data_IF_549160515237
#
_entry.id   IF_549160515237
#
_cell.length_a   1.000
_cell.length_b   1.000
_cell.length_c   1.000
_cell.angle_alpha   90.00
_cell.angle_beta   90.00
_cell.angle_gamma   90.00
#
_symmetry.space_group_name_H-M   'P 1'
#
loop_
_entity.id
_entity.type
_entity.pdbx_description
1 polymer ?
#
# COMPACT_ATOMS: atom_id res chain seq x y z
N UNK A 1 6.65 14.79 -33.67
CA UNK A 1 8.00 13.77 -33.35
C UNK A 1 7.34 13.52 -32.19
N UNK A 2 7.09 11.94 -32.05
CA UNK A 2 6.83 11.27 -31.07
C UNK A 2 7.65 10.74 -30.36
N UNK A 3 7.47 11.28 -29.03
CA UNK A 3 8.13 10.86 -27.89
C UNK A 3 7.60 9.88 -27.49
N UNK A 4 8.01 8.68 -27.85
CA UNK A 4 7.69 7.56 -27.00
C UNK A 4 7.96 7.00 -25.81
N UNK A 5 8.67 8.21 -24.74
CA UNK A 5 8.64 8.39 -23.21
C UNK A 5 7.49 8.90 -22.81
N UNK A 6 6.33 9.12 -23.27
CA UNK A 6 5.14 9.57 -22.62
C UNK A 6 4.05 8.67 -22.19
N UNK A 7 4.72 7.54 -21.68
CA UNK A 7 3.07 6.16 -21.64
C UNK A 7 3.59 6.02 -19.68
N UNK A 8 4.96 6.00 -19.72
CA UNK A 8 5.11 5.79 -17.87
C UNK A 8 4.76 6.94 -17.61
N UNK A 9 4.41 6.96 -16.18
CA UNK A 9 3.80 8.00 -15.26
C UNK A 9 4.77 8.94 -14.71
N UNK A 10 6.52 8.40 -14.67
CA UNK A 10 7.72 8.76 -14.61
C UNK A 10 8.75 8.88 -15.78
N UNK A 11 8.83 7.53 -15.48
CA UNK A 11 9.96 7.23 -16.68
C UNK A 11 10.13 5.43 -16.96
N UNK A 12 10.51 4.74 -17.87
CA UNK A 12 10.89 3.52 -17.84
C UNK A 12 11.10 2.81 -16.56
N UNK A 13 12.22 3.16 -16.22
CA UNK A 13 13.07 2.85 -14.95
C UNK A 13 12.80 3.18 -13.43
N UNK A 14 11.95 4.33 -13.76
CA UNK A 14 11.45 4.61 -11.81
C UNK A 14 10.34 3.51 -11.98
N UNK A 15 9.26 3.63 -13.38
CA UNK A 15 8.23 2.80 -12.72
C UNK A 15 8.05 1.15 -12.76
N UNK A 16 9.86 0.55 -13.70
CA UNK A 16 9.75 -0.83 -12.99
C UNK A 16 10.23 -1.07 -11.86
N UNK A 17 10.99 0.13 -11.25
CA UNK A 17 11.64 -0.37 -10.08
C UNK A 17 10.36 -0.15 -9.10
N UNK A 18 9.49 1.01 -9.29
CA UNK A 18 8.70 1.17 -8.04
C UNK A 18 7.43 0.32 -8.54
N UNK A 19 7.11 0.97 -9.57
CA UNK A 19 5.47 0.79 -9.77
C UNK A 19 5.12 -1.09 -10.37
N UNK A 20 6.16 -1.47 -11.23
CA UNK A 20 5.75 -2.60 -11.35
C UNK A 20 6.60 -3.87 -10.93
N UNK A 21 7.23 -3.04 -9.27
CA UNK A 21 7.73 -4.01 -8.74
C UNK A 21 7.35 -5.51 -8.39
N UNK A 22 5.75 -5.63 -8.37
CA UNK A 22 5.35 -6.77 -8.72
C UNK A 22 5.88 -7.82 -9.18
N UNK A 23 6.30 -7.37 -10.47
CA UNK A 23 7.00 -8.19 -11.47
C UNK A 23 8.38 -9.05 -10.81
N UNK A 24 9.57 -8.13 -10.27
CA UNK A 24 10.75 -8.33 -10.60
C UNK A 24 10.83 -8.62 -8.85
N UNK A 25 10.15 -8.20 -7.59
CA UNK A 25 9.68 -9.14 -6.85
C UNK A 25 9.21 -10.54 -6.77
N UNK A 26 8.35 -11.00 -8.11
CA UNK A 26 8.28 -12.24 -7.91
C UNK A 26 8.81 -12.74 -8.59
N UNK A 27 9.97 -12.53 -9.38
CA UNK A 27 11.13 -13.40 -10.16
C UNK A 27 12.00 -13.50 -8.68
N UNK A 28 12.08 -12.57 -7.63
CA UNK A 28 13.04 -12.59 -7.04
C UNK A 28 13.06 -13.78 -5.55
N UNK A 29 11.31 -13.60 -5.64
CA UNK A 29 11.08 -15.08 -4.34
C UNK A 29 11.64 -16.06 -4.97
N UNK A 30 11.17 -16.30 -6.12
CA UNK A 30 10.98 -17.61 -7.04
C UNK A 30 12.73 -17.60 -7.19
N UNK A 31 13.50 -17.35 -7.46
CA UNK A 31 15.13 -17.68 -7.44
C UNK A 31 15.66 -17.53 -6.54
N UNK A 32 15.78 -16.75 -4.98
CA UNK A 32 16.09 -17.01 -3.98
C UNK A 32 15.15 -18.26 -3.16
N UNK A 33 15.94 -18.98 -3.31
CA UNK A 33 15.46 -20.13 -2.35
C UNK A 33 15.87 -20.34 -0.29
N UNK A 34 16.02 -19.48 -0.07
CA UNK A 34 16.62 -19.10 1.35
C UNK A 34 15.26 -18.88 1.97
N UNK A 35 14.59 -19.14 2.82
CA UNK A 35 13.57 -18.51 4.08
C UNK A 35 14.52 -17.42 4.79
N UNK A 36 15.84 -17.51 5.10
CA UNK A 36 16.70 -16.79 6.28
C UNK A 36 16.69 -15.25 5.14
N UNK A 37 17.07 -15.52 3.92
CA UNK A 37 17.87 -14.34 3.11
C UNK A 37 15.95 -13.32 2.42
N UNK A 38 14.61 -14.40 2.61
CA UNK A 38 13.71 -13.35 1.79
C UNK A 38 13.33 -12.87 3.37
N UNK A 39 13.50 -13.71 4.53
CA UNK A 39 12.99 -13.02 5.65
C UNK A 39 13.68 -11.59 6.26
N UNK A 40 15.13 -11.70 6.22
CA UNK A 40 16.05 -10.53 6.17
C UNK A 40 16.00 -9.46 5.14
N UNK A 41 15.38 -9.91 3.63
CA UNK A 41 15.01 -8.57 2.99
C UNK A 41 13.59 -8.24 3.25
N UNK A 42 12.94 -9.26 3.57
CA UNK A 42 11.43 -8.32 4.39
C UNK A 42 11.80 -7.43 5.56
N UNK A 43 12.49 -8.35 6.24
CA UNK A 43 12.69 -7.10 7.61
C UNK A 43 13.45 -5.63 7.17
N UNK A 44 14.03 -5.53 6.56
CA UNK A 44 14.99 -4.23 5.93
C UNK A 44 13.87 -3.72 5.24
N UNK A 45 12.94 -4.15 4.18
CA UNK A 45 11.90 -3.70 3.53
C UNK A 45 10.65 -2.99 4.48
N UNK A 46 10.58 -3.32 5.98
CA UNK A 46 9.62 -3.57 6.77
C UNK A 46 9.80 -2.04 7.51
N UNK A 47 11.45 -1.88 7.67
CA UNK A 47 11.88 -1.00 8.13
C UNK A 47 12.22 0.05 7.46
N UNK A 48 12.49 -0.35 6.51
CA UNK A 48 12.85 1.21 4.79
C UNK A 48 11.31 1.25 4.56
N UNK A 49 10.28 1.16 4.58
CA UNK A 49 9.15 1.47 3.31
C UNK A 49 7.87 1.06 4.67
N UNK A 50 7.52 0.06 5.46
CA UNK A 50 6.41 0.07 6.20
C UNK A 50 5.45 1.33 6.41
N UNK A 51 6.25 2.02 7.43
CA UNK A 51 5.80 3.67 8.44
C UNK A 51 5.75 4.55 6.98
N UNK A 52 6.76 4.58 5.99
CA UNK A 52 7.00 5.38 5.33
C UNK A 52 5.42 5.51 4.69
N UNK A 53 5.23 4.39 3.95
CA UNK A 53 3.96 4.06 2.95
C UNK A 53 2.57 4.73 3.88
N UNK A 54 2.48 4.23 4.71
CA UNK A 54 1.36 4.34 5.90
C UNK A 54 1.24 6.49 5.90
N UNK A 55 2.52 6.91 5.67
CA UNK A 55 2.29 8.10 6.33
C UNK A 55 3.06 9.07 4.58
N UNK A 56 2.78 8.18 3.57
CA UNK A 56 3.20 9.31 2.25
C UNK A 56 2.56 9.72 2.11
N UNK A 57 1.06 9.73 2.00
CA UNK A 57 -0.39 10.65 1.27
C UNK A 57 -0.24 11.55 2.80
N UNK A 58 -0.12 11.38 3.98
CA UNK A 58 -0.23 12.56 4.83
C UNK A 58 1.27 13.40 4.82
N UNK A 59 2.17 13.15 4.30
CA UNK A 59 3.23 13.94 3.93
C UNK A 59 2.67 14.79 2.37
N UNK A 60 2.56 14.11 1.34
CA UNK A 60 1.86 14.52 0.12
C UNK A 60 0.61 15.85 0.48
N UNK A 61 -0.39 15.63 1.52
CA UNK A 61 -1.54 16.67 1.97
C UNK A 61 -0.70 17.64 2.53
N UNK A 62 -0.13 16.86 3.63
CA UNK A 62 0.77 18.29 4.51
C UNK A 62 2.07 18.70 4.33
N UNK A 63 2.63 18.24 3.91
CA UNK A 63 4.23 18.27 3.04
C UNK A 63 4.33 18.83 2.00
N UNK A 64 3.33 18.87 1.34
CA UNK A 64 3.68 19.60 -0.21
C UNK A 64 2.89 20.97 0.20
N UNK A 65 3.02 21.86 -0.82
CA UNK A 65 2.29 23.10 -1.60
C UNK A 65 1.39 23.29 -1.87
N UNK A 66 1.49 22.24 -2.94
CA UNK A 66 0.42 22.26 -4.04
C UNK A 66 -0.84 21.92 -3.02
N UNK A 67 -0.99 21.27 -2.02
CA UNK A 67 -2.20 20.43 -1.16
C UNK A 67 -2.65 21.77 -0.27
N UNK A 68 -1.95 22.59 -0.04
CA UNK A 68 -2.12 23.92 0.84
C UNK A 68 -3.48 24.28 0.90
N UNK A 69 -4.37 24.65 -1.00
CA UNK A 69 -5.71 25.41 -0.86
C UNK A 69 -6.52 24.18 -0.68
N UNK A 70 -6.21 23.10 -0.91
CA UNK A 70 -7.25 21.79 -0.45
C UNK A 70 -7.31 21.75 0.69
N UNK A 71 -6.28 21.73 1.55
CA UNK A 71 -6.71 21.76 3.06
C UNK A 71 -7.76 22.60 3.41
N UNK A 72 -7.43 23.87 3.66
CA UNK A 72 -7.92 25.20 3.60
C UNK A 72 -9.36 24.53 3.18
N UNK A 73 -9.74 24.37 1.87
CA UNK A 73 -11.12 24.38 1.48
C UNK A 73 -11.76 23.25 1.86
N UNK A 74 -10.96 22.14 2.22
CA UNK A 74 -12.06 20.77 2.18
C UNK A 74 -11.71 20.11 3.68
N UNK A 75 -11.25 21.49 4.90
CA UNK A 75 -10.96 20.97 6.20
C UNK A 75 -11.73 19.53 7.15
N UNK A 76 -13.07 19.51 6.26
CA UNK A 76 -14.17 18.11 6.88
C UNK A 76 -13.45 16.76 6.30
N UNK A 77 -13.09 16.93 5.13
CA UNK A 77 -12.16 15.66 4.54
C UNK A 77 -10.46 15.38 5.31
N UNK A 78 -9.72 16.72 5.29
CA UNK A 78 -8.75 16.63 5.50
C UNK A 78 -8.05 16.52 7.15
N UNK A 79 -9.06 17.51 7.69
CA UNK A 79 -8.62 17.64 9.29
C UNK A 79 -9.89 17.24 9.91
N UNK A 80 -11.02 17.46 10.34
CA UNK A 80 -12.18 16.58 10.80
C UNK A 80 -12.51 15.28 10.85
N UNK A 81 -11.80 14.95 9.33
CA UNK A 81 -12.77 13.07 9.82
C UNK A 81 -11.81 12.22 10.41
N UNK A 82 -10.45 13.16 9.64
CA UNK A 82 -9.46 12.26 10.42
C UNK A 82 -9.18 12.34 11.88
N UNK A 83 -9.36 13.58 12.77
CA UNK A 83 -9.33 13.38 13.52
C UNK A 83 -10.80 12.41 14.28
N UNK A 84 -11.62 12.55 13.86
CA UNK A 84 -13.12 11.22 14.26
C UNK A 84 -12.45 9.99 14.05
N UNK A 85 -11.84 9.84 13.48
CA UNK A 85 -11.35 8.24 13.16
C UNK A 85 -10.13 7.94 14.27
N UNK A 86 -9.26 9.39 14.59
CA UNK A 86 -8.16 8.85 15.84
C UNK A 86 -9.35 8.92 17.10
N UNK A 87 -10.01 9.91 17.28
CA UNK A 87 -11.25 9.71 18.99
C UNK A 87 -11.96 8.35 18.85
N UNK A 88 -12.19 8.46 17.25
CA UNK A 88 -13.26 6.98 17.06
C UNK A 88 -12.84 5.76 18.07
N UNK A 89 -11.44 5.80 17.35
CA UNK A 89 -10.32 4.10 17.63
C UNK A 89 -10.17 4.22 19.41
N UNK A 90 -9.47 5.51 20.04
CA UNK A 90 -9.09 5.70 21.11
C UNK A 90 -10.55 5.27 22.06
N UNK A 91 -11.76 6.03 21.93
CA UNK A 91 -12.86 5.76 22.44
C UNK A 91 -13.09 4.25 22.28
N UNK A 92 -13.31 3.33 21.36
CA UNK A 92 -13.31 2.05 21.20
C UNK A 92 -11.89 1.27 22.40
N UNK A 93 -11.11 1.94 22.41
CA UNK A 93 -9.91 0.97 23.55
C UNK A 93 -10.28 1.80 25.14
N UNK A 94 -10.35 2.62 24.92
CA UNK A 94 -10.70 3.19 26.40
C UNK A 94 -11.99 3.30 26.86
N UNK A 95 -13.03 2.99 26.14
CA UNK A 95 -14.29 2.72 26.90
C UNK A 95 -14.12 1.44 27.96
N UNK A 96 -14.96 1.88 29.53
CA UNK A 96 -14.57 1.46 30.72
C UNK A 96 -15.74 -0.27 30.13
N UNK A 97 -15.09 -1.09 31.09
CA UNK A 97 -15.53 -2.44 31.16
C UNK A 97 -16.86 -2.60 31.89
N UNK A 98 -17.39 -1.42 32.40
CA UNK A 98 -18.82 -1.22 32.69
C UNK A 98 -19.82 -1.12 31.83
N UNK A 99 -19.62 -0.58 30.48
CA UNK A 99 -19.78 -0.17 29.56
C UNK A 99 -20.01 -0.79 28.44
N UNK A 100 -19.03 -2.43 28.31
CA UNK A 100 -18.73 -3.04 27.22
C UNK A 100 -18.47 -4.19 27.81
N UNK A 101 -19.32 -5.40 26.67
CA UNK A 101 -19.18 -6.65 27.38
C UNK A 101 -17.52 -7.15 27.02
N UNK A 102 -16.71 -6.64 26.22
CA UNK A 102 -15.62 -6.80 25.69
C UNK A 102 -14.09 -6.22 26.32
N UNK A 103 -13.45 -7.25 26.52
CA UNK A 103 -12.27 -6.97 26.75
C UNK A 103 -11.13 -5.92 26.12
N UNK A 104 -10.05 -5.34 26.53
CA UNK A 104 -9.40 -4.16 25.38
C UNK A 104 -8.66 -5.34 24.49
N UNK A 105 -8.53 -6.40 24.67
CA UNK A 105 -7.83 -7.49 23.76
C UNK A 105 -8.94 -7.50 22.85
N UNK A 106 -10.02 -8.17 23.25
CA UNK A 106 -11.22 -8.20 21.90
C UNK A 106 -11.41 -7.18 21.12
N UNK A 107 -11.09 -5.77 21.71
CA UNK A 107 -11.15 -5.07 20.81
C UNK A 107 -10.26 -4.39 20.06
N UNK A 108 -8.81 -4.91 20.65
CA UNK A 108 -8.01 -4.42 19.68
C UNK A 108 -8.05 -5.42 18.56
N UNK A 109 -8.47 -6.56 18.39
CA UNK A 109 -8.70 -7.84 17.54
C UNK A 109 -9.60 -7.14 16.71
N UNK A 110 -11.28 -6.93 17.08
CA UNK A 110 -12.19 -5.96 16.51
C UNK A 110 -11.52 -5.30 15.36
N UNK A 111 -10.79 -4.44 16.19
CA UNK A 111 -10.40 -3.40 15.03
C UNK A 111 -9.14 -3.73 13.90
N UNK A 112 -8.09 -5.00 14.48
CA UNK A 112 -7.49 -5.71 13.57
C UNK A 112 -8.12 -6.49 12.31
N UNK A 113 -9.08 -6.86 12.64
CA UNK A 113 -10.14 -7.53 11.84
C UNK A 113 -10.30 -6.49 10.36
N UNK A 114 -11.00 -5.05 11.47
CA UNK A 114 -11.99 -4.26 10.38
C UNK A 114 -11.05 -3.70 9.67
N UNK A 115 -9.37 -3.41 9.99
CA UNK A 115 -8.17 -3.03 9.45
C UNK A 115 -7.68 -3.62 8.45
N UNK A 116 -7.77 -5.35 8.62
CA UNK A 116 -7.21 -6.12 7.69
C UNK A 116 -8.63 -6.61 6.29
N UNK A 117 -9.83 -5.92 6.32
CA UNK A 117 -11.00 -6.12 5.91
C UNK A 117 -10.80 -4.78 4.75
N UNK A 118 -10.53 -3.78 5.76
CA UNK A 118 -10.31 -2.51 4.86
C UNK A 118 -9.03 -2.24 3.83
N UNK A 119 -7.75 -2.88 4.84
CA UNK A 119 -6.49 -3.48 3.74
C UNK A 119 -6.78 -3.98 2.99
N UNK A 120 -7.62 -5.05 2.97
CA UNK A 120 -7.80 -5.93 1.16
C UNK A 120 -8.53 -5.13 0.06
N UNK A 121 -9.65 -4.27 0.80
CA UNK A 121 -10.11 -3.37 -0.04
C UNK A 121 -9.25 -1.83 -0.54
N UNK A 122 -7.88 -1.84 0.14
CA UNK A 122 -7.37 -0.39 -0.06
C UNK A 122 -6.36 -0.88 -1.26
N UNK A 123 -5.81 -2.56 -1.09
CA UNK A 123 -4.86 -2.91 -1.77
C UNK A 123 -6.05 -3.15 -3.23
N UNK A 124 -6.67 -3.52 -3.36
CA UNK A 124 -7.48 -3.49 -4.93
C UNK A 124 -7.54 -2.39 -5.27
N UNK A 125 -8.02 -1.55 -4.37
CA UNK A 125 -8.33 0.54 -5.03
C UNK A 125 -6.84 0.91 -5.32
N UNK A 126 -5.87 0.44 -5.01
CA UNK A 126 -4.41 1.27 -5.13
C UNK A 126 -4.21 0.59 -6.70
N UNK A 127 -4.17 -0.76 -7.01
CA UNK A 127 -3.77 -1.44 -8.24
C UNK A 127 -4.91 -0.80 -9.30
N UNK A 128 -6.15 -0.93 -9.12
CA UNK A 128 -6.92 0.14 -9.76
C UNK A 128 -6.78 1.16 -10.12
N UNK A 129 -6.26 1.97 -9.28
CA UNK A 129 -6.08 3.95 -9.13
C UNK A 129 -4.34 3.71 -10.30
N UNK A 130 -3.51 2.96 -9.92
CA UNK A 130 -2.03 2.90 -11.29
C UNK A 130 -2.52 2.15 -12.50
N UNK A 131 -3.44 1.59 -12.67
CA UNK A 131 -3.90 1.29 -14.38
C UNK A 131 -4.81 2.45 -14.63
N UNK A 132 -5.39 2.96 -13.88
CA UNK A 132 -6.04 4.38 -14.76
C UNK A 132 -4.92 5.48 -14.56
N UNK A 133 -4.12 5.49 -14.07
CA UNK A 133 -3.09 6.09 -14.41
C UNK A 133 -2.42 6.18 -15.60
N UNK A 134 -1.75 5.14 -15.91
CA UNK A 134 -1.24 4.52 -17.09
C UNK A 134 -2.19 4.79 -18.22
N UNK A 135 -3.76 4.51 -18.23
CA UNK A 135 -4.55 4.55 -18.92
C UNK A 135 -4.55 6.27 -19.45
N UNK A 136 -4.67 6.97 -18.69
CA UNK A 136 -5.04 8.48 -18.62
C UNK A 136 -3.69 8.91 -19.46
N UNK A 137 -2.73 8.47 -19.20
CA UNK A 137 -1.47 8.72 -20.01
C UNK A 137 -1.14 8.62 -21.76
N UNK A 138 -1.55 7.05 -21.60
CA UNK A 138 -1.95 6.74 -23.01
C UNK A 138 -2.72 6.61 -24.21
N UNK A 139 -4.39 6.40 -23.53
CA UNK A 139 -5.29 6.89 -24.18
C UNK A 139 -6.62 6.81 -23.37
N UNK A 140 -6.81 8.30 -23.31
CA UNK A 140 -8.20 8.66 -22.45
C UNK A 140 -9.03 7.92 -23.28
N UNK A 141 -9.40 7.66 -24.83
CA UNK A 141 -10.94 7.40 -25.45
C UNK A 141 -11.27 6.39 -24.86
N UNK A 142 -10.34 5.04 -24.81
CA UNK A 142 -10.94 3.50 -24.25
C UNK A 142 -11.29 3.82 -22.90
N UNK A 143 -11.18 4.79 -21.82
CA UNK A 143 -11.17 4.96 -20.39
C UNK A 143 -12.74 4.19 -19.79
N UNK A 144 -13.72 4.58 -20.64
CA UNK A 144 -14.97 3.84 -19.96
C UNK A 144 -15.38 2.51 -20.40
N UNK A 145 -14.84 1.80 -21.13
CA UNK A 145 -14.73 0.18 -21.48
C UNK A 145 -14.13 -0.48 -20.42
N UNK A 146 -12.79 0.23 -20.25
CA UNK A 146 -11.84 -0.13 -19.42
C UNK A 146 -11.74 -0.04 -18.02
N UNK A 147 -12.95 1.02 -17.69
CA UNK A 147 -12.96 1.04 -16.14
C UNK A 147 -13.44 0.03 -15.40
N UNK A 148 -14.78 -0.41 -16.07
CA UNK A 148 -15.54 -2.02 -15.26
C UNK A 148 -14.85 -3.10 -15.23
N UNK A 149 -13.77 -3.49 -16.26
CA UNK A 149 -13.23 -4.50 -16.26
C UNK A 149 -11.76 -4.43 -15.34
N UNK A 150 -11.36 -3.08 -15.19
CA UNK A 150 -10.17 -3.13 -14.78
C UNK A 150 -10.75 -3.15 -12.95
N UNK A 151 -11.91 -2.78 -12.57
CA UNK A 151 -12.12 -2.53 -11.32
C UNK A 151 -13.17 -3.95 -11.28
N UNK A 152 -12.75 -4.81 -11.66
CA UNK A 152 -13.83 -6.19 -11.17
C UNK A 152 -12.40 -6.63 -11.48
N UNK A 153 -11.47 -6.99 -12.27
CA UNK A 153 -10.00 -7.45 -11.92
C UNK A 153 -9.73 -7.23 -10.53
N UNK A 154 -9.54 -5.89 -10.07
CA UNK A 154 -8.66 -5.31 -9.19
C UNK A 154 -9.33 -6.29 -7.88
N UNK A 155 -10.65 -5.68 -7.91
CA UNK A 155 -11.71 -6.36 -6.69
C UNK A 155 -11.72 -7.62 -6.40
N UNK A 156 -12.12 -8.29 -7.75
CA UNK A 156 -11.72 -10.01 -8.05
C UNK A 156 -10.50 -10.54 -7.71
N UNK A 157 -9.38 -10.15 -8.60
CA UNK A 157 -8.32 -11.31 -8.21
C UNK A 157 -7.27 -10.30 -7.45
N UNK A 158 -7.51 -8.96 -6.95
CA UNK A 158 -6.43 -8.66 -6.42
C UNK A 158 -7.17 -8.32 -5.04
N UNK A 159 -8.14 -8.66 -4.74
CA UNK A 159 -8.82 -8.34 -3.42
C UNK A 159 -9.42 -9.93 -3.03
N UNK A 160 -10.77 -10.46 -3.23
CA UNK A 160 -11.14 -11.38 -3.32
C UNK A 160 -10.76 -12.53 -3.01
N UNK A 161 -10.28 -12.89 -4.51
CA UNK A 161 -9.54 -14.23 -4.38
C UNK A 161 -8.38 -14.11 -3.86
N UNK A 162 -7.57 -13.22 -3.27
CA UNK A 162 -6.60 -13.27 -2.22
C UNK A 162 -6.84 -13.78 -1.04
N UNK A 163 -7.80 -13.32 -0.62
CA UNK A 163 -8.44 -13.41 0.67
C UNK A 163 -8.58 -15.23 0.70
N UNK A 164 -9.17 -15.57 -0.47
CA UNK A 164 -9.56 -16.79 -0.35
C UNK A 164 -8.25 -17.93 -0.49
N UNK A 165 -7.34 -17.36 -1.24
CA UNK A 165 -5.88 -17.65 -1.10
C UNK A 165 -5.53 -18.11 0.04
N UNK A 166 -5.21 -16.78 1.26
CA UNK A 166 -4.88 -16.39 2.35
C UNK A 166 -5.45 -17.87 3.47
N UNK A 167 -6.80 -17.41 3.29
CA UNK A 167 -7.89 -18.82 4.28
C UNK A 167 -7.48 -19.97 3.87
N UNK A 168 -7.34 -20.60 2.63
CA UNK A 168 -7.12 -22.25 2.17
C UNK A 168 -5.65 -22.22 2.47
N UNK A 169 -4.75 -21.52 2.80
CA UNK A 169 -3.08 -21.48 3.23
C UNK A 169 -2.80 -22.00 4.97
N UNK A 170 -4.48 -21.49 5.42
CA UNK A 170 -4.44 -21.09 6.76
C UNK A 170 -3.77 -19.86 7.12
N UNK A 171 -4.78 -18.40 7.05
CA UNK A 171 -4.16 -17.14 7.58
C UNK A 171 -2.45 -16.94 8.30
N UNK A 172 -2.04 -16.89 7.33
CA UNK A 172 -0.87 -15.78 8.28
C UNK A 172 -1.20 -15.17 9.77
N UNK A 173 -2.11 -14.34 9.44
CA UNK A 173 -2.77 -13.41 10.77
C UNK A 173 -3.51 -14.00 11.82
N UNK A 174 -4.57 -15.10 11.54
CA UNK A 174 -5.45 -15.96 12.12
C UNK A 174 -4.74 -17.10 12.66
N UNK A 175 -3.35 -17.11 12.19
CA UNK A 175 -2.96 -18.67 12.68
C UNK A 175 -1.64 -18.34 13.77
N UNK A 176 -0.82 -17.06 13.61
CA UNK A 176 0.21 -16.63 14.73
C UNK A 176 -0.87 -16.07 15.91
N UNK A 177 -2.30 -15.65 16.31
CA UNK A 177 -3.31 -15.05 17.03
C UNK A 177 -3.80 -16.26 17.35
N UNK A 178 -3.85 -17.86 17.03
CA UNK A 178 -4.64 -18.52 17.69
C UNK A 178 -6.45 -18.68 16.79
N UNK A 179 -6.75 -18.30 15.85
CA UNK A 179 -8.28 -17.76 16.07
C UNK A 179 -8.67 -19.00 15.00
N UNK A 180 -7.98 -19.23 14.13
CA UNK A 180 -8.48 -20.43 13.55
C UNK A 180 -9.14 -21.69 13.72
N UNK A 181 -8.13 -22.38 14.99
CA UNK A 181 -8.65 -23.64 15.44
C UNK A 181 -9.66 -24.06 15.91
N UNK A 182 -9.93 -22.84 16.62
CA UNK A 182 -11.64 -22.57 17.48
C UNK A 182 -12.85 -22.63 16.00
N UNK A 183 -12.83 -21.69 14.92
CA UNK A 183 -13.73 -22.20 14.10
C UNK A 183 -14.15 -23.05 12.99
N UNK A 184 -13.33 -23.50 12.80
CA UNK A 184 -13.39 -24.72 11.13
C UNK A 184 -12.61 -26.07 11.79
N UNK A 185 -13.19 -26.66 12.67
CA UNK A 185 -12.82 -28.08 12.71
C UNK A 185 -13.53 -28.83 11.20
N UNK A 186 -12.44 -29.32 10.48
CA UNK A 186 -12.92 -29.72 9.45
C UNK A 186 -13.83 -29.92 8.14
N UNK A 187 -12.95 -28.65 7.54
CA UNK A 187 -13.13 -28.38 6.06
C UNK A 187 -12.44 -29.11 5.35
N UNK A 188 -13.00 -30.57 5.21
CA UNK A 188 -12.24 -30.85 3.63
C UNK A 188 -11.12 -30.60 3.31
N UNK A 189 -10.11 -31.04 3.98
CA UNK A 189 -9.12 -30.77 3.87
C UNK A 189 -8.02 -31.45 2.59
N UNK A 190 -8.86 -32.18 2.51
CA UNK A 190 -8.47 -33.52 0.79
C UNK A 190 -8.82 -32.38 -0.53
N UNK A 191 -9.58 -31.37 0.00
CA UNK A 191 -10.06 -30.61 -1.34
C UNK A 191 -9.19 -29.08 -1.54
N UNK A 192 -8.38 -28.83 -0.35
CA UNK A 192 -7.53 -27.67 -0.86
C UNK A 192 -6.75 -27.44 -1.67
N UNK A 193 -5.69 -28.78 -1.92
CA UNK A 193 -4.80 -28.55 -3.23
C UNK A 193 -5.69 -28.57 -4.47
N UNK A 194 -7.31 -28.83 -4.51
CA UNK A 194 -7.64 -28.88 -5.86
C UNK A 194 -8.25 -27.70 -5.89
N UNK A 195 -8.95 -26.55 -5.13
CA UNK A 195 -9.19 -25.36 -4.83
C UNK A 195 -7.97 -24.69 -5.16
N UNK A 196 -6.74 -24.61 -5.03
CA UNK A 196 -5.55 -23.95 -4.97
C UNK A 196 -5.47 -24.25 -6.38
N UNK A 197 -5.09 -25.14 -7.20
CA UNK A 197 -4.98 -25.20 -8.22
C UNK A 197 -6.12 -24.55 -9.55
N UNK A 198 -7.18 -24.57 -9.29
CA UNK A 198 -8.43 -23.58 -9.64
C UNK A 198 -8.41 -22.59 -9.75
N UNK A 199 -7.81 -21.92 -8.47
CA UNK A 199 -7.62 -20.53 -7.93
C UNK A 199 -6.77 -19.93 -9.03
N UNK A 200 -5.15 -20.70 -9.28
CA UNK A 200 -4.48 -20.61 -9.73
C UNK A 200 -5.05 -20.77 -11.52
N UNK A 201 -5.54 -21.18 -12.00
CA UNK A 201 -5.87 -21.31 -13.22
C UNK A 201 -7.25 -19.94 -13.22
N UNK A 202 -7.59 -19.86 -12.92
CA UNK A 202 -8.92 -18.81 -12.59
C UNK A 202 -7.68 -17.60 -12.50
N UNK A 203 -6.71 -17.01 -12.07
CA UNK A 203 -6.17 -15.75 -12.00
C UNK A 203 -5.76 -15.98 -13.14
N UNK A 204 -4.92 -16.79 -14.27
CA UNK A 204 -4.25 -17.19 -15.49
C UNK A 204 -5.22 -16.76 -16.31
N UNK A 205 -6.11 -17.27 -16.36
CA UNK A 205 -7.15 -17.26 -17.33
C UNK A 205 -8.12 -15.71 -17.13
N UNK A 206 -7.94 -15.21 -16.23
CA UNK A 206 -8.82 -13.82 -15.85
C UNK A 206 -7.59 -12.52 -16.40
N UNK A 207 -5.77 -13.25 -16.06
CA UNK A 207 -4.94 -12.35 -16.63
C UNK A 207 -5.09 -12.05 -18.28
N UNK A 208 -5.13 -13.25 -18.38
CA UNK A 208 -4.21 -13.80 -20.02
C UNK A 208 -5.80 -12.65 -21.05
N UNK A 209 -6.81 -12.89 -20.07
CA UNK A 209 -8.01 -11.87 -20.73
C UNK A 209 -8.32 -10.35 -20.97
N UNK A 210 -7.70 -10.17 -19.50
CA UNK A 210 -7.25 -8.41 -19.36
C UNK A 210 -5.98 -8.23 -20.21
N UNK A 211 -4.86 -8.75 -20.56
CA UNK A 211 -4.15 -8.66 -21.42
C UNK A 211 -4.72 -8.59 -22.85
N UNK A 212 -4.90 -9.55 -23.30
CA UNK A 212 -5.44 -9.56 -24.71
C UNK A 212 -6.70 -8.07 -24.81
N UNK A 213 -7.53 -8.04 -24.11
CA UNK A 213 -8.57 -6.64 -24.12
C UNK A 213 -7.63 -5.41 -23.91
N UNK A 214 -6.53 -5.52 -23.12
CA UNK A 214 -5.38 -4.58 -23.02
C UNK A 214 -4.61 -4.08 -24.57
N UNK A 215 -4.51 -5.17 -25.34
CA UNK A 215 -3.72 -5.48 -26.62
C UNK A 215 -4.84 -4.97 -27.55
N UNK A 216 -6.07 -5.49 -27.79
CA UNK A 216 -6.96 -4.80 -28.34
C UNK A 216 -7.44 -3.54 -28.35
N UNK A 217 -7.86 -2.47 -27.11
CA UNK A 217 -8.13 -1.55 -26.86
C UNK A 217 -6.69 -0.92 -26.88
N UNK A 218 -5.47 -0.83 -27.65
CA UNK A 218 -4.27 -0.15 -27.76
C UNK A 218 -3.94 0.72 -26.36
N UNK A 219 -3.93 0.05 -25.35
CA UNK A 219 -3.67 0.66 -23.90
C UNK A 219 -2.16 0.44 -23.26
N UNK A 220 -1.28 0.74 -24.11
CA UNK A 220 -0.09 0.98 -23.73
C UNK A 220 1.04 -0.16 -22.89
N UNK A 221 1.93 -0.77 -23.57
CA UNK A 221 3.10 -1.48 -22.38
C UNK A 221 2.75 -1.20 -21.02
N UNK A 222 2.82 0.19 -20.71
CA UNK A 222 3.04 -0.30 -18.85
C UNK A 222 1.71 -0.24 -18.31
N UNK A 223 0.33 -0.49 -18.75
CA UNK A 223 -0.52 -1.21 -18.22
C UNK A 223 -1.03 -2.82 -18.58
N UNK A 224 -0.17 -2.97 -19.88
CA UNK A 224 -0.35 -4.40 -19.90
C UNK A 224 0.53 -5.45 -19.41
N UNK A 225 1.92 -4.38 -18.61
CA UNK A 225 2.59 -5.19 -17.71
C UNK A 225 2.44 -5.09 -16.25
N UNK A 226 1.61 -3.74 -15.87
CA UNK A 226 1.11 -3.70 -14.56
C UNK A 226 0.06 -4.74 -14.47
N UNK A 227 -1.00 -4.99 -15.17
CA UNK A 227 -1.87 -6.19 -15.65
C UNK A 227 -1.32 -7.61 -15.17
N UNK A 228 -0.32 -7.76 -16.16
CA UNK A 228 0.59 -8.71 -15.58
C UNK A 228 1.20 -9.01 -14.31
N UNK A 229 1.39 -7.80 -13.65
CA UNK A 229 1.94 -8.27 -12.07
C UNK A 229 1.17 -8.61 -11.56
N UNK A 230 0.26 -7.92 -11.52
CA UNK A 230 -0.84 -8.19 -10.35
C UNK A 230 -1.43 -9.83 -10.93
N UNK A 231 -1.61 -10.13 -12.06
CA UNK A 231 -1.84 -11.45 -12.08
C UNK A 231 -0.99 -12.74 -11.69
N UNK A 232 0.55 -12.28 -11.66
CA UNK A 232 1.78 -13.29 -11.46
C UNK A 232 1.46 -13.16 -9.89
N UNK A 233 1.33 -12.05 -9.20
CA UNK A 233 1.28 -11.89 -7.45
C UNK A 233 0.25 -12.86 -7.11
N UNK A 234 -1.28 -12.44 -7.72
CA UNK A 234 -2.40 -13.41 -7.31
C UNK A 234 -1.81 -14.65 -7.72
N UNK A 235 -1.47 -15.20 -8.68
CA UNK A 235 -1.05 -16.71 -8.89
C UNK A 235 0.04 -17.68 -7.68
N UNK A 236 0.82 -16.11 -7.48
CA UNK A 236 1.55 -16.53 -6.59
C UNK A 236 1.13 -16.77 -4.99
N UNK A 237 -0.29 -15.72 -4.79
CA UNK A 237 -0.80 -16.38 -3.71
C UNK A 237 -1.66 -17.83 -3.79
N UNK A 238 -1.90 -18.45 -4.75
CA UNK A 238 -2.33 -19.73 -4.37
C UNK A 238 -0.97 -20.92 -4.13
N UNK A 239 -0.20 -20.59 -4.83
CA UNK A 239 0.87 -21.10 -5.05
C UNK A 239 2.15 -21.29 -3.89
N UNK A 240 2.49 -20.19 -3.22
CA UNK A 240 3.70 -19.66 -2.00
C UNK A 240 2.67 -19.96 -0.82
N UNK A 241 3.92 -20.28 0.05
CA UNK A 241 3.20 -20.41 1.76
C UNK A 241 2.63 -18.92 2.15
N UNK A 242 2.40 -18.72 2.99
CA UNK A 242 1.26 -17.50 2.83
C UNK A 242 2.28 -16.65 3.25
N UNK A 243 3.72 -16.48 4.06
CA UNK A 243 4.79 -15.58 4.47
C UNK A 243 5.01 -14.74 3.07
N UNK A 244 5.65 -16.08 1.89
CA UNK A 244 5.87 -15.53 1.05
C UNK A 244 5.29 -14.80 -0.07
N UNK A 245 3.68 -14.83 0.12
CA UNK A 245 2.87 -13.94 -0.79
C UNK A 245 2.50 -12.70 -0.24
N UNK A 246 2.36 -12.71 1.75
CA UNK A 246 2.52 -11.41 2.53
C UNK A 246 3.57 -10.69 1.78
N UNK A 247 4.32 -11.38 1.87
CA UNK A 247 6.39 -10.69 1.45
C UNK A 247 5.89 -9.71 0.53
N UNK A 248 5.80 -10.54 -0.90
CA UNK A 248 5.41 -10.12 -2.31
C UNK A 248 4.22 -9.09 -2.46
N UNK A 249 3.46 -9.32 -1.68
CA UNK A 249 1.99 -8.05 -1.89
C UNK A 249 1.94 -7.20 -0.85
N UNK A 250 2.57 -7.52 0.31
CA UNK A 250 3.01 -5.97 0.68
C UNK A 250 3.42 -5.15 0.64
N UNK A 251 5.01 -5.58 -0.49
CA UNK A 251 6.15 -5.06 -0.54
C UNK A 251 5.90 -4.29 -1.73
N UNK A 252 5.53 -5.08 -2.91
CA UNK A 252 4.88 -4.23 -4.07
C UNK A 252 3.94 -2.80 -3.38
N UNK A 253 3.20 -2.84 -2.70
CA UNK A 253 2.30 -2.65 -2.31
C UNK A 253 3.04 -0.39 -1.53
N UNK A 254 3.96 -1.01 -0.44
CA UNK A 254 4.69 -0.23 0.17
C UNK A 254 5.70 0.67 -0.96
N UNK A 255 6.27 -0.10 -2.14
CA UNK A 255 7.48 0.31 -3.27
C UNK A 255 6.48 1.61 -4.27
N UNK A 256 4.93 0.65 -4.60
CA UNK A 256 4.12 1.74 -5.09
C UNK A 256 3.82 2.80 -4.93
N UNK A 257 3.20 2.73 -3.47
CA UNK A 257 2.82 3.88 -3.01
C UNK A 257 3.77 4.98 -2.13
N UNK A 258 4.84 4.48 -2.50
CA UNK A 258 6.58 5.46 -1.94
C UNK A 258 6.95 6.36 -3.21
N UNK A 259 7.23 4.82 -4.19
CA UNK A 259 7.58 5.57 -5.52
C UNK A 259 6.81 7.04 -6.01
N UNK A 260 5.97 6.29 -6.09
CA UNK A 260 4.47 7.39 -6.17
C UNK A 260 4.44 8.98 -5.57
N UNK A 261 4.59 9.52 -4.01
CA UNK A 261 4.56 9.99 -3.33
C UNK A 261 5.80 10.75 -2.98
N UNK A 262 7.13 9.97 -3.38
CA UNK A 262 8.22 10.66 -3.22
C UNK A 262 8.48 10.94 -5.10
N UNK A 263 8.02 10.83 -6.13
CA UNK A 263 7.69 11.46 -7.39
C UNK A 263 7.07 12.92 -7.16
N UNK A 264 5.48 12.62 -6.59
CA UNK A 264 4.90 14.00 -6.40
C UNK A 264 5.87 15.05 -5.31
N UNK A 265 5.92 14.52 -4.32
CA UNK A 265 6.55 15.27 -3.66
C UNK A 265 7.82 16.03 -4.04
N UNK A 266 8.82 15.47 -4.63
CA UNK A 266 10.25 15.49 -5.99
C UNK A 266 9.38 17.09 -6.52
N UNK A 267 8.49 16.67 -7.18
CA UNK A 267 7.88 17.47 -8.40
C UNK A 267 7.04 19.22 -7.66
N UNK A 268 7.05 19.29 -6.36
CA UNK A 268 6.27 19.93 -5.71
C UNK A 268 7.51 20.28 -5.11
N UNK A 269 8.66 20.25 -4.41
CA UNK A 269 10.11 20.83 -4.11
C UNK A 269 10.64 21.83 -5.41
N UNK A 270 10.80 20.74 -6.86
CA UNK A 270 10.91 21.54 -8.42
C UNK A 270 10.45 22.96 -8.72
N UNK A 271 9.12 22.75 -7.87
CA UNK A 271 8.04 24.20 -8.26
C UNK A 271 8.40 25.27 -7.27
N UNK A 272 8.30 24.94 -6.02
CA UNK A 272 8.78 25.92 -5.19
C UNK A 272 10.08 26.53 -5.87
N UNK A 273 11.20 25.54 -5.96
CA UNK A 273 12.35 26.40 -6.47
C UNK A 273 12.57 27.00 -7.81
N UNK A 274 11.75 26.87 -8.25
CA UNK A 274 11.08 27.72 -9.81
C UNK A 274 10.93 29.07 -9.25
N UNK A 275 9.81 29.22 -8.66
CA UNK A 275 9.30 30.52 -8.30
C UNK A 275 10.01 30.80 -7.10
N UNK A 276 11.35 30.68 -6.71
CA UNK A 276 12.11 31.60 -5.41
C UNK A 276 13.27 32.05 -6.47
N UNK A 277 13.91 31.03 -7.42
CA UNK A 277 14.74 31.58 -8.51
C UNK A 277 14.60 32.13 -9.85
N UNK A 278 13.58 32.93 -9.63
CA UNK A 278 13.30 33.82 -10.76
C UNK A 278 13.86 35.17 -11.03
N UNK A 279 14.57 35.68 -9.44
CA UNK A 279 15.55 36.80 -9.04
C UNK A 279 17.15 36.21 -9.76
N UNK A 280 17.05 34.74 -9.79
CA UNK A 280 18.71 34.31 -9.57
C UNK A 280 18.79 33.20 -10.82
N UNK A 281 19.13 33.58 -11.84
CA UNK A 281 19.57 32.43 -13.23
C UNK A 281 20.61 31.80 -12.97
N UNK A 282 20.98 30.62 -12.57
CA UNK A 282 21.88 29.74 -12.20
C UNK A 282 22.21 28.59 -11.21
N UNK A 283 21.07 27.63 -11.51
CA UNK A 283 22.15 26.28 -11.19
C UNK A 283 21.36 25.19 -11.49
N UNK A 284 21.53 24.49 -12.07
CA UNK A 284 21.84 23.05 -12.75
C UNK A 284 21.78 22.04 -11.69
N UNK A 285 21.09 22.41 -10.47
CA UNK A 285 20.84 21.39 -9.52
C UNK A 285 20.27 19.91 -10.34
N UNK A 286 20.89 19.05 -10.11
CA UNK A 286 20.23 17.68 -11.21
C UNK A 286 19.08 17.51 -10.87
N UNK A 287 17.91 17.63 -11.70
CA UNK A 287 16.25 17.06 -11.85
C UNK A 287 16.47 16.11 -10.74
N UNK A 288 17.21 14.54 -11.10
CA UNK A 288 16.85 13.46 -10.70
C UNK A 288 17.16 13.40 -9.19
N UNK A 289 17.95 14.77 -8.44
CA UNK A 289 17.93 14.15 -6.91
C UNK A 289 16.86 14.89 -5.96
N UNK A 290 15.56 15.34 -6.62
CA UNK A 290 14.56 15.87 -5.82
C UNK A 290 13.67 14.72 -5.16
N UNK A 291 13.41 14.00 -6.16
CA UNK A 291 12.68 12.95 -5.56
C UNK A 291 13.25 12.14 -4.56
N UNK A 292 14.99 11.33 -4.20
CA UNK A 292 15.22 10.94 -3.50
C UNK A 292 15.44 11.40 -2.24
N UNK A 293 15.77 12.94 -1.95
CA UNK A 293 15.83 13.69 -0.98
C UNK A 293 14.38 13.61 0.08
N UNK A 294 12.73 13.59 -1.34
CA UNK A 294 11.80 13.28 0.13
C UNK A 294 11.93 11.19 0.48
N UNK A 295 12.45 10.66 -0.63
CA UNK A 295 12.19 9.21 -0.24
C UNK A 295 13.57 8.93 0.69
N UNK A 296 14.86 9.46 0.66
CA UNK A 296 15.07 9.36 1.99
C UNK A 296 14.81 9.71 3.07
N UNK A 297 13.96 11.60 3.38
CA UNK A 297 13.19 11.13 4.46
C UNK A 297 12.19 10.53 5.04
N UNK A 298 11.52 10.23 4.13
CA UNK A 298 10.60 9.08 4.37
C UNK A 298 11.04 7.95 4.99
N UNK A 299 12.38 7.26 4.11
CA UNK A 299 12.47 6.24 4.80
C UNK A 299 13.23 6.14 6.30
N UNK A 300 14.08 7.54 6.34
CA UNK A 300 14.76 7.52 7.78
C UNK A 300 13.22 7.96 8.51
N UNK A 301 12.43 8.40 8.33
CA UNK A 301 11.23 8.46 9.22
C UNK A 301 10.82 7.28 9.68
N UNK A 302 10.56 6.37 8.93
CA UNK A 302 10.32 4.82 8.51
C UNK A 302 10.92 3.92 9.74
N UNK A 303 12.31 4.36 9.66
CA UNK A 303 13.26 3.17 10.72
C UNK A 303 13.03 4.00 11.46
N UNK A 304 12.93 4.87 11.76
CA UNK A 304 12.81 5.84 13.50
C UNK A 304 11.36 5.42 14.05
N UNK A 305 10.28 5.22 13.28
CA UNK A 305 8.84 4.95 13.79
C UNK A 305 8.35 3.73 13.89
N UNK A 306 9.33 2.86 13.05
CA UNK A 306 8.74 1.22 13.07
C UNK A 306 8.33 0.49 14.78
N UNK A 307 9.52 1.08 15.93
CA UNK A 307 9.44 0.04 16.76
C UNK A 307 8.37 0.96 17.93
N UNK A 308 7.76 2.48 17.28
CA UNK A 308 6.19 2.48 17.67
C UNK A 308 5.33 2.10 17.19
N UNK A 309 5.01 1.72 16.36
CA UNK A 309 4.17 1.01 15.56
C UNK A 309 4.10 -0.43 15.20
N UNK A 310 5.17 -1.26 15.55
CA UNK A 310 5.53 -2.95 15.34
C UNK A 310 4.52 -3.42 16.11
N UNK A 311 4.24 -2.31 17.52
CA UNK A 311 3.36 -3.27 19.04
C UNK A 311 2.06 -3.26 18.16
N UNK A 312 1.13 -2.81 17.73
CA UNK A 312 0.04 -2.96 17.20
C UNK A 312 -0.17 -4.51 16.35
N UNK A 313 1.07 -4.43 15.73
CA UNK A 313 1.20 -5.22 14.17
C UNK A 313 1.55 -6.72 14.32
N UNK A 314 2.64 -7.13 15.70
CA UNK A 314 3.10 -8.43 15.64
C UNK A 314 3.18 -8.88 16.99
N UNK A 315 2.57 -9.72 17.20
CA UNK A 315 2.85 -10.19 18.60
C UNK A 315 4.49 -10.00 19.66
N UNK A 316 4.46 -10.07 20.76
CA UNK A 316 5.72 -10.44 21.13
C UNK A 316 6.53 -11.60 21.08
N UNK A 317 7.51 -11.21 20.95
CA UNK A 317 8.85 -12.48 20.34
C UNK A 317 8.53 -12.45 18.80
N UNK A 318 7.52 -12.19 18.07
CA UNK A 318 7.84 -12.10 16.49
C UNK A 318 8.36 -10.94 15.98
N UNK A 319 8.57 -9.54 16.84
CA UNK A 319 8.69 -8.51 15.85
C UNK A 319 10.41 -7.97 15.83
N UNK A 320 10.47 -7.30 14.45
CA UNK A 320 11.75 -7.15 13.59
C UNK A 320 12.18 -6.33 14.53
N UNK A 321 12.16 -5.06 15.16
CA UNK A 321 12.08 -4.07 16.22
C UNK A 321 12.76 -4.86 17.78
N UNK A 322 12.26 -6.14 18.02
CA UNK A 322 12.67 -6.56 18.94
C UNK A 322 14.22 -7.31 18.69
N UNK A 323 14.73 -7.47 17.48
CA UNK A 323 16.04 -8.15 17.33
C UNK A 323 16.82 -7.07 16.77
N UNK A 324 16.53 -5.82 17.16
CA UNK A 324 17.54 -4.58 16.99
C UNK A 324 17.69 -3.90 18.24
N UNK A 325 16.17 -3.60 18.10
CA UNK A 325 16.08 -2.65 20.03
C UNK A 325 15.28 -3.89 20.94
N UNK A 326 16.08 -4.23 21.70
CA UNK A 326 15.37 -5.02 22.79
C UNK A 326 14.44 -4.49 24.04
N UNK A 327 15.81 -3.97 24.46
CA UNK A 327 15.36 -2.82 25.04
C UNK A 327 14.07 -1.70 25.34
N UNK A 328 14.53 -0.97 24.19
CA UNK A 328 13.31 -0.23 23.62
C UNK A 328 11.79 -0.99 24.09
N UNK A 329 11.73 -2.10 23.25
CA UNK A 329 10.94 -2.88 22.75
C UNK A 329 10.14 -3.17 24.01
N UNK A 330 11.02 -4.08 25.21
CA UNK A 330 10.50 -4.40 26.35
C UNK A 330 10.12 -3.17 27.03
N UNK A 331 10.35 -1.78 27.01
CA UNK A 331 10.13 -1.00 27.59
C UNK A 331 8.53 -0.44 27.23
N UNK A 332 8.73 -0.66 26.11
CA UNK A 332 7.08 -0.16 25.37
C UNK A 332 6.09 -1.03 25.82
N UNK A 333 6.35 -2.01 25.87
CA UNK A 333 5.25 -3.52 25.83
C UNK A 333 4.82 -3.36 27.58
N UNK A 334 6.02 -3.32 28.55
CA UNK A 334 5.81 -3.03 29.90
C UNK A 334 5.11 -1.12 30.07
N UNK A 335 5.29 -0.79 29.38
CA UNK A 335 4.55 0.98 29.44
C UNK A 335 3.00 1.26 29.81
N UNK A 336 3.11 2.03 30.92
CA UNK A 336 1.29 2.50 30.72
C UNK A 336 1.12 3.24 29.40
N UNK A 337 1.69 3.76 28.77
CA UNK A 337 1.50 3.89 27.30
C UNK A 337 1.41 2.87 26.87
N UNK A 338 1.13 1.64 26.28
CA UNK A 338 1.06 0.52 25.39
C UNK A 338 -0.05 1.16 24.78
N UNK A 339 -1.57 0.54 25.88
CA UNK A 339 -3.60 1.11 24.93
C UNK A 339 -3.42 2.47 24.11
N UNK A 340 -2.49 3.63 24.28
CA UNK A 340 -2.68 4.48 23.68
C UNK A 340 -1.48 4.02 22.16
N UNK A 341 -0.48 3.46 22.62
CA UNK A 341 0.33 3.59 21.13
C UNK A 341 -0.30 2.44 20.38
N UNK A 342 -1.02 1.46 20.83
CA UNK A 342 -1.62 0.42 20.21
C UNK A 342 -2.96 1.23 19.60
N UNK A 343 -3.56 2.19 20.17
CA UNK A 343 -4.50 2.62 19.78
C UNK A 343 -4.00 3.80 18.35
N UNK A 344 -2.92 4.52 18.82
CA UNK A 344 -2.24 5.59 18.02
C UNK A 344 -2.24 4.43 16.42
N UNK A 345 -1.63 3.52 16.94
CA UNK A 345 -0.75 2.21 15.73
C UNK A 345 -1.89 2.05 14.68
N UNK A 346 -2.92 1.36 15.42
CA UNK A 346 -4.69 1.26 14.53
C UNK A 346 -5.30 2.32 14.05
N UNK A 347 -5.18 3.55 14.52
CA UNK A 347 -5.80 5.04 14.02
C UNK A 347 -4.95 5.11 13.03
N UNK A 348 -3.55 4.78 12.92
CA UNK A 348 -2.63 5.38 11.36
C UNK A 348 -3.22 4.61 10.79
N UNK A 349 -3.53 3.12 11.07
CA UNK A 349 -4.03 1.98 9.36
C UNK A 349 -5.42 2.83 8.90
N UNK A 350 -6.14 3.16 9.50
CA UNK A 350 -7.34 3.68 9.67
C UNK A 350 -7.21 4.76 8.53
N UNK A 351 -6.33 5.75 9.26
CA UNK A 351 -6.37 7.17 8.76
C UNK A 351 -5.34 7.23 7.21
N UNK A 352 -4.69 6.32 7.17
CA UNK A 352 -3.46 6.01 5.51
C UNK A 352 -4.72 5.63 5.23
N UNK A 353 -6.02 4.87 5.29
CA UNK A 353 -6.45 4.14 4.29
C UNK A 353 -7.45 5.62 3.59
N UNK A 354 -8.13 6.32 4.32
CA UNK A 354 -8.50 7.48 4.20
C UNK A 354 -7.61 8.39 3.64
N UNK A 355 -6.53 9.08 4.07
CA UNK A 355 -5.90 9.68 3.31
C UNK A 355 -4.98 9.21 1.77
N UNK A 356 -5.10 8.32 1.58
CA UNK A 356 -4.91 7.55 0.23
C UNK A 356 -6.11 7.94 -0.72
N UNK A 357 -6.85 7.86 -0.32
CA UNK A 357 -8.56 8.31 -0.93
C UNK A 357 -8.62 9.65 -0.85
N UNK A 358 -8.19 10.61 0.12
CA UNK A 358 -8.37 12.01 0.27
C UNK A 358 -7.04 12.61 -1.23
N UNK A 359 -6.22 11.95 -1.40
CA UNK A 359 -4.98 13.14 -2.03
C UNK A 359 -5.17 12.28 -3.33
N UNK A 360 -5.39 11.02 -3.37
CA UNK A 360 -5.78 10.06 -5.07
C UNK A 360 -7.22 10.46 -5.64
N UNK A 361 -8.30 11.52 -4.96
CA UNK A 361 -9.30 11.29 -5.58
C UNK A 361 -9.59 12.11 -6.55
N UNK A 362 -9.41 11.60 -7.88
CA UNK A 362 -9.25 11.84 -9.16
C UNK A 362 -11.28 12.40 -9.77
N UNK A 363 -11.59 12.00 -8.76
CA UNK A 363 -13.11 12.18 -9.16
C UNK A 363 -13.82 13.66 -8.53
N UNK A 364 -12.79 14.14 -7.75
CA UNK A 364 -13.22 15.58 -7.52
C UNK A 364 -11.61 16.41 -8.09
N UNK A 365 -12.78 17.57 -8.60
CA UNK A 365 -11.92 18.71 -9.63
C UNK A 365 -10.81 19.55 -8.67
N UNK A 366 -10.86 19.73 -7.38
CA UNK A 366 -9.38 20.34 -6.82
C UNK A 366 -8.29 19.22 -7.23
N UNK A 367 -8.74 18.22 -6.07
CA UNK A 367 -8.14 17.26 -6.00
C UNK A 367 -7.31 16.55 -7.34
N UNK A 368 -7.64 16.03 -8.27
CA UNK A 368 -7.82 15.93 -9.91
C UNK A 368 -6.49 16.93 -10.17
N UNK A 369 -6.81 18.62 -9.86
CA UNK A 369 -6.16 19.41 -10.30
C UNK A 369 -4.37 19.57 -9.93
N UNK A 370 -4.55 19.61 -8.72
CA UNK A 370 -3.21 19.47 -7.68
C UNK A 370 -2.66 18.10 -8.15
N UNK A 371 -2.93 16.61 -8.01
CA UNK A 371 -2.95 16.03 -7.91
C UNK A 371 -1.91 15.71 -9.71
N UNK A 372 -2.31 16.08 -10.74
CA UNK A 372 -2.25 15.94 -11.85
C UNK A 372 -0.86 17.14 -12.27
N UNK A 373 -1.05 18.15 -11.43
CA UNK A 373 0.13 19.07 -11.19
C UNK A 373 1.55 18.19 -10.61
N UNK A 374 1.49 17.59 -9.44
CA UNK A 374 2.24 16.83 -9.05
C UNK A 374 2.81 15.49 -9.47
N UNK A 375 1.99 15.07 -10.69
CA UNK A 375 2.23 13.90 -11.12
C UNK A 375 2.63 14.02 -12.85
N UNK A 376 2.46 14.89 -13.47
CA UNK A 376 2.95 15.32 -15.13
C UNK A 376 3.62 16.53 -15.05
N UNK A 377 3.76 17.51 -13.87
CA UNK A 377 4.89 18.20 -14.09
C UNK A 377 5.79 17.78 -14.85
N UNK A 378 6.21 18.49 -16.06
CA UNK A 378 6.98 18.69 -17.17
C UNK A 378 7.61 19.68 -16.96
#
# INVERSE_FOLDING_TARGET
MNDKTGCWIRSLMWDVVWLHSGIWLTFLLLIVNSSQLQEMFYAATVFLFWIAHRFSSFYLAWGTRAYKPLLRDQQKRFIILPLLIVLGVLAVLYTPESFSTFTVSERILGLLLLDFAWGAHHFAAQHYGILRLYHHRWNPASAASANKQDRMFCWGIGGVLIIIAELMHGTSFLQEKHIIPNLFPDWGLEGIPLFLRLGTLLVIGSTLFMVRNAWIQDSGLPRILYLSAIGMMAAAAFQLDPFQFLLLWTMQHWLAAIGLAAHMGGNDVKHDEMQKSVSLKKHSEKIFWKPWRVLISLCAFSVMMTPFFEIEAVAAGGRYSEQVWPVLMEWLQNSEWYTFLVGIGLASGFLHYWMDRAVYRFSDPQTRKTARQLLFSS
#
